data_IF_560332500520
#
_entry.id   IF_560332500520
#
_cell.length_a   1.000
_cell.length_b   1.000
_cell.length_c   1.000
_cell.angle_alpha   90.00
_cell.angle_beta   90.00
_cell.angle_gamma   90.00
#
_symmetry.space_group_name_H-M   'P 1'
#
loop_
_entity.id
_entity.type
_entity.pdbx_description
1 polymer ?
#
# COMPACT_ATOMS: atom_id res chain seq x y z
N UNK A 1 27.84 13.52 6.28
CA UNK A 1 27.77 11.87 6.70
C UNK A 1 26.33 11.58 6.21
N UNK A 2 26.10 10.67 5.34
CA UNK A 2 25.15 10.80 4.34
C UNK A 2 25.07 8.78 4.38
N UNK A 3 24.62 8.29 5.71
CA UNK A 3 24.49 6.99 5.41
C UNK A 3 24.02 6.47 4.13
N UNK A 4 24.43 5.35 3.70
CA UNK A 4 24.82 4.44 2.47
C UNK A 4 22.84 3.86 3.08
N UNK A 5 22.03 3.93 2.90
CA UNK A 5 20.70 3.67 3.11
C UNK A 5 20.26 2.36 1.92
N UNK A 6 21.46 1.72 1.24
CA UNK A 6 20.66 1.44 -0.22
C UNK A 6 20.29 -0.18 -0.89
N UNK A 7 19.84 -0.81 1.18
CA UNK A 7 18.78 -2.06 0.41
C UNK A 7 17.39 -1.89 0.95
N UNK A 8 16.76 -0.84 1.03
CA UNK A 8 15.50 -0.78 1.37
C UNK A 8 14.63 0.23 0.07
N UNK A 9 15.63 1.19 -0.70
CA UNK A 9 15.23 2.16 -1.56
C UNK A 9 14.33 1.99 -2.38
N UNK A 10 14.32 0.63 -3.32
CA UNK A 10 12.96 0.88 -4.35
C UNK A 10 11.67 0.42 -3.81
N UNK A 11 11.45 -0.25 -2.70
CA UNK A 11 10.56 -0.75 -2.48
C UNK A 11 9.66 0.77 -1.31
N UNK A 12 10.69 1.52 -0.94
CA UNK A 12 10.24 2.48 0.22
C UNK A 12 9.98 3.60 -1.30
N UNK A 13 10.80 3.91 -2.32
CA UNK A 13 10.17 4.66 -3.07
C UNK A 13 8.74 4.79 -3.82
N UNK A 14 8.62 2.78 -4.20
CA UNK A 14 7.50 2.56 -4.60
C UNK A 14 6.25 2.70 -3.67
N UNK A 15 6.46 2.64 -2.48
CA UNK A 15 5.09 3.20 -1.96
C UNK A 15 4.78 4.36 -1.28
N UNK A 16 6.03 5.45 -1.55
CA UNK A 16 5.94 6.90 -1.60
C UNK A 16 4.87 7.05 -2.62
N UNK A 17 4.87 6.81 -3.91
CA UNK A 17 4.33 6.92 -5.05
C UNK A 17 2.91 6.64 -4.99
N UNK A 18 2.77 5.12 -4.52
CA UNK A 18 0.98 4.03 -4.29
C UNK A 18 0.39 5.00 -3.89
N UNK A 19 1.32 5.69 -2.41
CA UNK A 19 0.55 6.22 -1.49
C UNK A 19 0.26 7.75 -1.84
N UNK A 20 0.93 8.45 -3.11
CA UNK A 20 0.54 9.94 -3.42
C UNK A 20 -0.66 9.43 -4.52
N UNK A 21 -0.39 8.64 -5.34
CA UNK A 21 -1.85 8.06 -6.52
C UNK A 21 -2.69 7.64 -5.32
N UNK A 22 -3.10 7.26 -4.23
CA UNK A 22 -4.15 7.38 -3.85
C UNK A 22 -4.44 8.56 -3.26
N UNK A 23 -3.74 9.44 -2.44
CA UNK A 23 -4.28 10.45 -2.41
C UNK A 23 -4.57 11.36 -3.20
N UNK A 24 -4.29 11.42 -4.73
CA UNK A 24 -4.86 11.93 -5.62
C UNK A 24 -5.89 11.29 -6.15
N UNK A 25 -6.37 10.31 -5.74
CA UNK A 25 -8.01 9.58 -6.60
C UNK A 25 -8.63 9.49 -5.70
N UNK A 26 -9.64 10.38 -6.77
CA UNK A 26 -10.77 10.74 -5.72
C UNK A 26 -11.60 9.20 -5.80
N UNK A 27 -11.71 8.80 -4.54
CA UNK A 27 -12.30 7.40 -4.01
C UNK A 27 -12.02 6.96 -2.97
N UNK A 28 -12.13 5.45 -2.62
CA UNK A 28 -11.68 4.77 -1.49
C UNK A 28 -10.23 4.00 -1.87
N UNK A 29 -8.85 4.14 -1.77
CA UNK A 29 -7.69 3.43 -1.87
C UNK A 29 -7.03 2.49 -0.44
N UNK A 30 -7.06 1.47 -1.05
CA UNK A 30 -6.14 0.66 0.08
C UNK A 30 -4.91 0.06 0.11
N UNK A 31 -3.75 0.37 0.86
CA UNK A 31 -2.59 -0.11 0.48
C UNK A 31 -2.52 -1.03 2.02
N UNK A 32 -1.97 -2.52 1.29
CA UNK A 32 -1.51 -3.37 2.34
C UNK A 32 0.04 -4.00 1.98
N UNK A 33 1.04 -3.71 3.16
CA UNK A 33 2.23 -4.03 3.01
C UNK A 33 2.53 -5.40 3.64
N UNK A 34 3.58 -6.47 3.75
CA UNK A 34 3.82 -7.07 4.32
C UNK A 34 5.01 -7.61 3.80
N UNK A 35 5.76 -7.83 5.00
CA UNK A 35 7.10 -8.14 4.84
C UNK A 35 7.69 -9.77 5.78
N UNK A 36 8.32 -10.44 4.46
CA UNK A 36 8.83 -11.85 4.74
C UNK A 36 9.79 -11.69 5.45
N UNK A 37 10.52 -12.09 6.51
CA UNK A 37 11.76 -12.15 6.94
C UNK A 37 12.06 -13.58 6.20
N UNK A 38 13.09 -13.73 5.10
CA UNK A 38 13.83 -15.33 4.31
C UNK A 38 15.09 -15.14 4.78
N UNK A 39 15.41 -17.01 4.59
CA UNK A 39 16.33 -17.23 4.84
C UNK A 39 18.03 -16.33 4.34
N UNK A 40 19.20 -16.12 5.11
CA UNK A 40 20.11 -15.75 4.94
C UNK A 40 19.94 -13.93 5.38
N UNK A 41 19.24 -13.55 6.00
CA UNK A 41 18.71 -11.71 6.23
C UNK A 41 18.20 -11.14 5.01
N UNK A 42 17.60 -11.60 3.90
CA UNK A 42 16.93 -11.32 2.98
C UNK A 42 15.85 -10.96 3.28
N UNK A 43 14.84 -9.44 3.20
CA UNK A 43 13.89 -9.64 3.21
C UNK A 43 13.05 -9.56 1.53
N UNK A 44 11.44 -10.23 1.77
CA UNK A 44 10.76 -10.16 0.70
C UNK A 44 9.87 -8.92 1.39
N UNK A 45 9.52 -7.93 0.66
CA UNK A 45 8.45 -6.68 0.64
C UNK A 45 7.28 -7.16 -0.50
N UNK A 46 5.96 -7.53 -0.19
CA UNK A 46 5.01 -7.03 -0.91
C UNK A 46 4.44 -6.06 -0.88
N UNK A 47 3.42 -5.59 -1.88
CA UNK A 47 2.43 -3.84 -1.44
C UNK A 47 2.04 -4.50 -2.25
N UNK A 48 0.68 -4.47 -1.64
CA UNK A 48 -0.69 -4.87 -2.24
C UNK A 48 -1.36 -3.16 -2.53
N UNK A 49 -1.66 -3.02 -3.41
CA UNK A 49 -2.36 -1.38 -3.74
C UNK A 49 -3.16 -1.45 -4.76
N UNK A 50 -4.62 -1.28 -4.75
CA UNK A 50 -5.42 -1.26 -5.72
C UNK A 50 -6.61 -0.04 -5.31
N UNK A 51 -6.98 -0.11 -6.25
CA UNK A 51 -8.51 0.96 -6.52
C UNK A 51 -9.68 -0.21 -5.31
N UNK A 52 -10.38 0.44 -4.47
CA UNK A 52 -11.68 -0.15 -3.96
C UNK A 52 -12.54 0.22 -4.25
N UNK A 53 -13.86 -0.19 -4.78
CA UNK A 53 -14.94 0.49 -5.28
C UNK A 53 -15.89 -0.16 -4.17
N UNK A 54 -16.43 1.27 -3.60
CA UNK A 54 -17.46 1.12 -2.43
C UNK A 54 -18.79 1.42 -3.11
N UNK A 55 -19.86 1.06 -2.57
CA UNK A 55 -21.20 0.96 -3.20
C UNK A 55 -21.59 1.49 -1.61
N UNK A 56 -22.47 2.48 -1.41
CA UNK A 56 -23.56 2.81 -0.05
C UNK A 56 -24.87 2.14 -1.02
N UNK A 57 -25.68 1.44 -0.19
CA UNK A 57 -26.94 0.64 -0.85
C UNK A 57 -27.77 0.87 0.28
N UNK A 58 -28.97 1.75 0.08
CA UNK A 58 -30.20 1.72 0.80
C UNK A 58 -30.79 0.70 1.11
N UNK A 59 -30.90 0.17 2.57
CA UNK A 59 -31.79 -1.03 2.79
C UNK A 59 -33.04 -0.38 3.34
N UNK A 60 -33.99 -0.80 2.61
CA UNK A 60 -35.59 -0.62 2.90
C UNK A 60 -36.04 -0.78 3.99
N UNK A 61 -36.38 0.56 5.22
CA UNK A 61 -36.54 0.31 6.42
C UNK A 61 -37.63 -0.64 6.40
N UNK A 62 -38.12 -1.88 7.10
CA UNK A 62 -39.35 -2.19 7.31
C UNK A 62 -39.93 -1.51 8.33
N UNK A 63 -41.45 -1.26 7.53
CA UNK A 63 -41.99 -0.72 8.05
C UNK A 63 -43.33 -1.57 9.00
#
# INVERSE_FOLDING_TARGET
MTEHLHSATPAKEKMLTLFEDILTHDGFGEIKVEVNILKRKQKEVIIHCGKQYRFVVDVPTQA
#
